data_IF_785338779252
#
_entry.id   IF_785338779252
#
_cell.length_a   1.000
_cell.length_b   1.000
_cell.length_c   1.000
_cell.angle_alpha   90.00
_cell.angle_beta   90.00
_cell.angle_gamma   90.00
#
_symmetry.space_group_name_H-M   'P 1'
#
loop_
_entity.id
_entity.type
_entity.pdbx_description
1 polymer ?
#
# COMPACT_ATOMS: atom_id res chain seq x y z
N UNK A 1 2.71 -7.43 -7.35
CA UNK A 1 3.17 -8.10 -6.96
C UNK A 1 3.37 -9.62 -7.81
N UNK A 2 2.71 -10.08 -8.28
CA UNK A 2 2.69 -11.05 -9.80
C UNK A 2 4.07 -11.09 -10.25
N UNK A 3 4.51 -10.00 -10.86
CA UNK A 3 5.72 -9.85 -11.81
C UNK A 3 6.89 -9.60 -10.75
N UNK A 4 7.00 -10.00 -9.57
CA UNK A 4 8.50 -10.15 -8.91
C UNK A 4 8.38 -11.06 -8.25
N UNK A 5 7.42 -12.02 -8.05
CA UNK A 5 7.77 -13.39 -8.21
C UNK A 5 7.71 -14.43 -9.27
N UNK A 6 7.45 -13.87 -10.42
CA UNK A 6 7.49 -14.78 -11.84
C UNK A 6 8.91 -14.83 -11.98
N UNK A 7 9.58 -13.40 -11.61
CA UNK A 7 10.67 -12.98 -12.22
C UNK A 7 12.00 -13.50 -11.67
N UNK A 8 11.32 -14.05 -10.05
CA UNK A 8 12.45 -14.22 -8.86
C UNK A 8 12.05 -15.94 -9.33
N UNK A 9 11.35 -16.62 -10.15
CA UNK A 9 11.04 -17.89 -10.56
C UNK A 9 11.81 -18.39 -11.31
N UNK A 10 11.34 -16.99 -12.70
CA UNK A 10 12.32 -17.63 -13.87
C UNK A 10 13.85 -17.68 -13.59
N UNK A 11 14.01 -16.67 -13.23
CA UNK A 11 15.53 -16.88 -12.56
C UNK A 11 15.64 -17.34 -11.15
N UNK A 12 15.31 -18.37 -11.22
CA UNK A 12 15.45 -19.68 -10.11
C UNK A 12 16.36 -18.70 -8.12
N UNK A 13 15.87 -17.68 -8.32
CA UNK A 13 16.46 -16.63 -7.44
C UNK A 13 15.05 -16.94 -5.54
N UNK A 14 15.40 -16.83 -4.83
CA UNK A 14 14.68 -16.56 -4.03
C UNK A 14 13.58 -15.48 -3.50
N UNK A 15 12.46 -15.90 -3.44
CA UNK A 15 10.94 -14.87 -3.73
C UNK A 15 11.18 -14.13 -2.58
N UNK A 16 12.00 -13.60 -1.86
CA UNK A 16 11.95 -12.51 -0.39
C UNK A 16 11.44 -11.30 -1.19
N UNK A 17 11.60 -10.82 -2.41
CA UNK A 17 11.84 -9.73 -3.01
C UNK A 17 10.18 -9.07 -2.57
N UNK A 18 9.56 -10.76 -2.93
CA UNK A 18 8.17 -10.36 -3.38
C UNK A 18 7.38 -10.43 -1.98
N UNK A 19 7.76 -11.26 -1.23
CA UNK A 19 7.47 -11.26 0.02
C UNK A 19 7.71 -9.96 0.91
N UNK A 20 8.51 -9.02 1.00
CA UNK A 20 8.95 -7.59 1.58
C UNK A 20 8.28 -6.97 0.96
N UNK A 21 8.00 -6.81 -0.45
CA UNK A 21 7.02 -5.78 -0.89
C UNK A 21 5.77 -5.98 -0.47
N UNK A 22 5.10 -7.15 0.05
CA UNK A 22 3.73 -7.16 1.11
C UNK A 22 3.54 -6.28 1.76
N UNK A 23 4.71 -5.79 2.57
CA UNK A 23 4.14 -5.12 3.63
C UNK A 23 3.80 -3.44 3.24
N UNK A 24 4.30 -2.79 2.44
CA UNK A 24 4.03 -1.87 1.43
C UNK A 24 2.53 -1.95 0.78
N UNK A 25 2.45 -2.73 -0.34
CA UNK A 25 0.91 -3.27 -0.83
C UNK A 25 0.12 -3.55 0.96
N UNK A 26 -0.08 -3.83 1.57
CA UNK A 26 -0.88 -4.49 2.75
C UNK A 26 -0.98 -2.51 3.35
N UNK A 27 0.08 -1.88 3.94
CA UNK A 27 0.27 -0.64 4.15
C UNK A 27 -0.38 0.60 3.45
N UNK A 28 -0.35 0.51 1.65
CA UNK A 28 -1.15 1.38 0.91
C UNK A 28 -2.84 0.95 0.95
N UNK A 29 -3.00 -0.21 0.91
CA UNK A 29 -4.45 -1.02 0.83
C UNK A 29 -5.14 -0.69 2.19
N UNK A 30 -4.43 -0.65 2.90
CA UNK A 30 -4.97 -0.16 4.98
C UNK A 30 -5.65 1.26 4.83
N UNK A 31 -4.83 2.29 3.67
CA UNK A 31 -5.03 4.10 3.64
C UNK A 31 -5.48 4.19 2.49
N UNK A 32 -5.54 3.47 2.08
CA UNK A 32 -6.61 4.23 0.40
C UNK A 32 -7.88 3.56 0.81
N UNK A 33 -7.85 2.22 1.19
CA UNK A 33 -8.95 1.40 1.24
C UNK A 33 -9.71 0.95 2.26
N UNK A 34 -9.40 0.74 3.34
CA UNK A 34 -9.92 -0.09 4.27
C UNK A 34 -10.17 1.19 5.20
N UNK A 35 -9.17 2.29 5.42
CA UNK A 35 -9.64 3.33 6.26
C UNK A 35 -10.87 4.27 5.76
N UNK A 36 -10.70 4.86 4.29
CA UNK A 36 -12.45 5.47 4.04
C UNK A 36 -13.59 4.44 3.92
N UNK A 37 -13.06 3.22 3.39
CA UNK A 37 -14.46 2.42 3.91
C UNK A 37 -15.17 2.06 5.20
N UNK A 38 -14.04 2.06 6.46
CA UNK A 38 -14.61 2.07 7.72
C UNK A 38 -15.19 3.39 8.43
N UNK A 39 -14.94 4.71 7.55
CA UNK A 39 -15.54 5.99 7.71
C UNK A 39 -16.55 6.58 7.23
N UNK A 40 -16.73 5.62 6.02
CA UNK A 40 -18.22 5.47 5.18
C UNK A 40 -17.81 6.35 3.82
N UNK A 41 -16.64 7.14 3.58
CA UNK A 41 -16.13 8.06 2.64
C UNK A 41 -14.54 8.24 2.49
N UNK A 42 -14.28 8.26 0.77
CA UNK A 42 -13.25 8.34 0.34
C UNK A 42 -12.56 9.27 0.22
N UNK A 43 -13.79 10.78 0.40
CA UNK A 43 -13.01 11.88 1.21
C UNK A 43 -12.08 11.94 2.19
N UNK A 44 -12.52 10.99 3.43
CA UNK A 44 -11.65 10.79 4.56
C UNK A 44 -10.12 9.92 4.37
N UNK A 45 -10.01 9.50 2.90
CA UNK A 45 -8.73 8.83 2.65
C UNK A 45 -7.95 9.60 2.92
N UNK A 46 -6.46 9.57 2.66
CA UNK A 46 -5.13 9.79 2.55
C UNK A 46 -5.09 10.77 0.90
N UNK A 47 -4.89 12.13 0.76
CA UNK A 47 -5.19 12.91 -0.23
C UNK A 47 -3.51 12.69 -0.98
N UNK A 48 -3.86 12.57 -2.83
CA UNK A 48 -2.38 11.99 -3.19
C UNK A 48 -1.28 13.10 -3.21
N UNK A 49 -1.56 14.55 -2.48
CA UNK A 49 -0.54 15.48 -2.09
C UNK A 49 0.26 15.49 -0.82
N UNK A 50 1.47 16.11 -1.01
CA UNK A 50 2.50 15.61 0.12
C UNK A 50 1.98 16.70 1.25
N UNK A 51 1.49 17.91 1.24
CA UNK A 51 0.86 18.62 2.66
C UNK A 51 -0.57 17.85 2.52
N UNK A 52 -0.88 16.85 1.99
CA UNK A 52 -2.73 16.28 2.92
C UNK A 52 -1.93 15.18 3.02
N UNK A 53 -0.82 13.91 2.70
CA UNK A 53 -0.44 13.19 3.69
C UNK A 53 -0.13 13.92 5.01
N UNK A 54 0.58 14.79 5.48
CA UNK A 54 0.92 15.48 6.51
C UNK A 54 -0.86 16.08 7.45
N UNK A 55 -1.50 16.33 6.28
CA UNK A 55 -2.76 16.73 6.93
C UNK A 55 -3.15 15.36 7.60
N UNK A 56 -3.93 13.93 7.05
CA UNK A 56 -4.10 13.15 7.19
C UNK A 56 -3.47 12.53 8.47
N UNK A 57 -2.08 12.20 8.80
CA UNK A 57 -1.18 11.99 9.95
C UNK A 57 -1.82 12.78 11.10
N UNK A 58 -2.09 13.92 11.10
CA UNK A 58 -2.57 14.54 12.25
C UNK A 58 -4.02 14.87 12.95
N UNK A 59 -4.49 14.40 11.66
CA UNK A 59 -6.42 14.34 11.95
C UNK A 59 -6.50 12.31 12.10
N UNK A 60 -5.62 12.02 11.98
CA UNK A 60 -5.66 10.25 12.18
C UNK A 60 -6.02 9.68 13.42
#
# INVERSE_FOLDING_TARGET
MGRKWELSFRLGMCPWIAVAYLALVAATTVVFLIYPIGQGSFSDGVPLRISGTFNFMVVF
#
